data_IF_571599402976
#
_entry.id   IF_571599402976
#
_cell.length_a   1.000
_cell.length_b   1.000
_cell.length_c   1.000
_cell.angle_alpha   90.00
_cell.angle_beta   90.00
_cell.angle_gamma   90.00
#
_symmetry.space_group_name_H-M   'P 1'
#
loop_
_entity.id
_entity.type
_entity.pdbx_description
1 polymer ?
#
# COMPACT_ATOMS: atom_id res chain seq x y z
N UNK A 1 18.89 30.70 4.97
CA UNK A 1 19.04 30.27 3.67
C UNK A 1 18.14 29.68 2.48
N UNK A 2 17.70 30.68 1.69
CA UNK A 2 16.65 30.59 0.42
C UNK A 2 17.20 29.64 -0.31
N UNK A 3 16.34 28.57 -0.44
CA UNK A 3 16.56 27.80 -1.09
C UNK A 3 16.17 27.77 -2.63
N UNK A 4 16.89 28.00 -3.50
CA UNK A 4 16.20 28.39 -5.07
C UNK A 4 16.15 26.75 -5.12
N UNK A 5 15.02 26.58 -5.52
CA UNK A 5 14.65 25.09 -6.51
C UNK A 5 14.52 25.35 -8.03
N UNK A 6 15.44 24.51 -9.00
CA UNK A 6 15.31 24.42 -10.10
C UNK A 6 13.85 23.81 -10.93
N UNK A 7 13.30 24.77 -11.96
CA UNK A 7 12.58 23.95 -12.86
C UNK A 7 12.19 23.09 -12.58
N UNK A 8 13.88 22.26 -13.18
CA UNK A 8 13.93 20.91 -13.46
C UNK A 8 13.84 19.68 -12.50
N UNK A 9 13.96 20.32 -10.77
CA UNK A 9 13.86 19.68 -9.73
C UNK A 9 11.91 19.58 -9.46
N UNK A 10 11.20 19.98 -9.72
CA UNK A 10 10.10 20.10 -9.31
C UNK A 10 9.06 18.81 -9.39
N UNK A 11 9.22 18.35 -10.48
CA UNK A 11 8.84 17.15 -10.61
C UNK A 11 9.12 15.63 -9.51
N UNK A 12 10.28 15.80 -10.07
CA UNK A 12 10.89 14.67 -8.28
C UNK A 12 10.62 15.24 -7.23
N UNK A 13 10.76 16.14 -7.18
CA UNK A 13 10.29 16.55 -5.42
C UNK A 13 9.19 16.27 -5.47
N UNK A 14 8.14 16.49 -6.30
CA UNK A 14 6.40 15.74 -6.25
C UNK A 14 6.56 14.13 -5.85
N UNK A 15 7.22 13.51 -6.69
CA UNK A 15 7.34 12.40 -6.94
C UNK A 15 7.78 12.02 -5.51
N UNK A 16 8.51 12.57 -5.08
CA UNK A 16 9.16 12.75 -3.09
C UNK A 16 8.37 12.81 -2.38
N UNK A 17 7.15 13.61 -2.57
CA UNK A 17 6.41 14.01 -1.55
C UNK A 17 5.32 13.35 -1.86
N UNK A 18 5.03 12.18 -2.76
CA UNK A 18 3.98 11.45 -2.64
C UNK A 18 4.13 10.29 -2.69
N UNK A 19 5.48 9.68 -2.99
CA UNK A 19 6.30 8.73 -2.19
C UNK A 19 6.83 8.74 -0.15
N UNK A 20 6.72 9.97 0.40
CA UNK A 20 7.19 10.00 1.61
C UNK A 20 5.50 10.27 1.98
N UNK A 21 4.43 10.56 1.78
CA UNK A 21 3.45 10.32 2.28
C UNK A 21 2.58 9.23 2.21
N UNK A 22 2.93 8.22 1.43
CA UNK A 22 2.38 6.84 0.92
C UNK A 22 3.24 6.19 2.12
N UNK A 23 4.30 6.17 2.42
CA UNK A 23 5.12 5.34 3.08
C UNK A 23 4.28 5.48 4.60
N UNK A 24 3.76 6.88 4.72
CA UNK A 24 3.20 7.20 6.09
C UNK A 24 1.73 6.48 5.98
N UNK A 25 1.32 6.75 5.54
CA UNK A 25 -0.18 5.65 5.62
C UNK A 25 -0.07 4.30 5.10
N UNK A 26 1.34 3.63 4.84
CA UNK A 26 1.18 2.35 4.88
C UNK A 26 1.89 1.99 6.52
N UNK A 27 2.52 2.50 6.85
CA UNK A 27 2.78 2.44 8.19
C UNK A 27 1.98 2.55 9.18
N UNK A 28 0.83 3.43 8.73
CA UNK A 28 -0.42 4.08 10.15
C UNK A 28 -1.22 3.19 9.69
N UNK A 29 -1.18 2.38 8.41
CA UNK A 29 -2.31 1.23 7.76
C UNK A 29 -1.65 -0.41 8.56
N UNK A 30 -0.40 -0.47 7.94
CA UNK A 30 0.11 -1.45 8.50
C UNK A 30 -0.17 -1.86 10.30
N UNK A 31 0.01 -0.64 10.70
CA UNK A 31 0.01 -0.65 12.63
C UNK A 31 -1.49 -1.62 12.74
N UNK A 32 -2.53 -0.73 11.93
CA UNK A 32 -3.67 -0.64 12.33
C UNK A 32 -4.64 -2.20 11.60
N UNK A 33 -3.74 -2.79 10.94
CA UNK A 33 -4.11 -3.97 10.10
C UNK A 33 -4.39 -5.29 10.91
N UNK A 34 -3.52 -5.17 12.37
CA UNK A 34 -3.61 -6.15 12.95
C UNK A 34 -5.09 -6.69 13.91
N UNK A 35 -6.13 -5.44 13.75
CA UNK A 35 -6.94 -5.31 14.79
C UNK A 35 -8.50 -6.15 14.70
N UNK A 36 -8.25 -6.84 13.17
CA UNK A 36 -9.82 -7.15 12.37
C UNK A 36 -9.95 -8.50 11.78
N UNK A 37 -9.19 -9.09 11.65
CA UNK A 37 -8.93 -10.91 11.25
C UNK A 37 -7.78 -11.24 12.78
N UNK A 38 -9.02 -12.63 13.24
CA UNK A 38 -8.41 -13.40 14.36
C UNK A 38 -7.56 -14.53 13.68
N UNK A 39 -6.62 -15.47 14.31
CA UNK A 39 -6.23 -16.47 14.15
C UNK A 39 -7.37 -17.41 14.39
N UNK A 40 -8.26 -17.36 15.25
CA UNK A 40 -9.47 -17.84 15.47
C UNK A 40 -10.48 -17.91 14.82
N UNK A 41 -10.46 -16.90 13.99
CA UNK A 41 -11.81 -16.78 12.59
C UNK A 41 -11.07 -17.33 11.52
N UNK A 42 -9.90 -17.08 11.23
CA UNK A 42 -8.96 -17.30 9.87
C UNK A 42 -8.87 -19.60 10.44
N UNK A 43 -9.16 -19.92 11.54
CA UNK A 43 -9.28 -21.57 11.93
C UNK A 43 -10.60 -21.90 11.57
N UNK A 44 -11.15 -21.17 12.06
CA UNK A 44 -13.10 -21.48 11.90
C UNK A 44 -13.56 -21.34 10.37
N UNK A 45 -12.86 -20.27 9.59
CA UNK A 45 -13.54 -20.44 8.33
C UNK A 45 -12.88 -21.08 7.24
N UNK A 46 -11.60 -21.76 7.38
CA UNK A 46 -10.76 -22.72 6.93
C UNK A 46 -11.39 -23.79 6.25
N UNK A 47 -11.45 -24.04 4.98
CA UNK A 47 -12.05 -25.25 4.44
C UNK A 47 -10.30 -26.22 3.98
N UNK A 48 -10.87 -27.28 4.14
CA UNK A 48 -9.81 -28.72 4.37
C UNK A 48 -9.70 -29.19 3.13
N UNK A 49 -9.17 -29.19 2.50
CA UNK A 49 -8.70 -29.88 1.26
C UNK A 49 -7.79 -31.14 1.72
N UNK A 50 -8.25 -32.42 1.23
CA UNK A 50 -7.92 -33.38 1.48
C UNK A 50 -7.14 -33.63 2.75
N UNK A 51 -7.29 -32.93 4.06
CA UNK A 51 -7.18 -33.15 5.57
C UNK A 51 -5.40 -32.54 5.54
N UNK A 52 -4.86 -32.30 4.60
CA UNK A 52 -3.58 -32.04 4.35
C UNK A 52 -3.46 -30.25 3.98
N UNK A 53 -4.30 -29.20 3.81
CA UNK A 53 -4.33 -28.00 3.20
C UNK A 53 -5.63 -27.41 3.87
N UNK A 54 -5.13 -26.20 4.72
CA UNK A 54 -6.32 -25.48 5.07
C UNK A 54 -6.03 -24.30 4.62
N UNK A 55 -7.05 -23.58 4.05
CA UNK A 55 -6.77 -22.36 3.58
C UNK A 55 -8.34 -21.54 3.91
N UNK A 56 -7.71 -20.46 4.82
CA UNK A 56 -9.08 -19.31 4.96
C UNK A 56 -8.98 -18.03 4.19
N UNK A 57 -10.21 -18.23 3.74
CA UNK A 57 -11.04 -16.98 2.93
C UNK A 57 -11.08 -15.65 3.78
N UNK A 58 -9.79 -15.35 4.00
CA UNK A 58 -9.55 -14.29 4.80
C UNK A 58 -9.72 -12.52 3.74
N UNK A 59 -10.79 -11.62 4.57
CA UNK A 59 -10.97 -10.47 3.79
C UNK A 59 -9.23 -9.88 3.56
N UNK A 60 -9.40 -9.26 2.40
CA UNK A 60 -7.75 -8.72 1.60
C UNK A 60 -7.68 -7.66 2.68
N UNK A 61 -6.80 -7.68 3.26
CA UNK A 61 -6.16 -6.47 4.68
C UNK A 61 -6.16 -4.88 4.43
N UNK A 62 -6.97 -4.38 4.93
CA UNK A 62 -6.72 -2.54 4.78
C UNK A 62 -5.59 -2.14 4.12
N UNK A 63 -4.62 -2.68 4.52
CA UNK A 63 -2.91 -2.36 4.46
C UNK A 63 -2.78 -2.66 2.78
N UNK A 64 -3.13 -3.90 3.11
CA UNK A 64 -2.68 -4.21 0.85
C UNK A 64 -3.53 -3.63 0.16
N UNK A 65 -4.88 -3.33 0.52
CA UNK A 65 -5.44 -2.25 -0.55
C UNK A 65 -4.82 -0.97 -0.81
N UNK A 66 -4.54 -0.16 0.24
CA UNK A 66 -4.20 1.30 0.25
C UNK A 66 -3.24 0.66 -0.23
N UNK A 67 -1.85 0.32 -0.16
CA UNK A 67 -0.71 -0.88 -1.11
C UNK A 67 -1.21 -0.37 -2.30
N UNK A 68 -1.98 -0.73 -3.14
CA UNK A 68 -2.16 -1.17 -3.97
C UNK A 68 -2.94 0.39 -4.79
N UNK A 69 -3.80 0.90 -3.76
CA UNK A 69 -4.37 2.08 -4.65
C UNK A 69 -2.83 3.08 -4.41
N UNK A 70 -1.92 3.30 -3.70
CA UNK A 70 -0.70 3.88 -3.74
C UNK A 70 -0.33 3.89 -5.02
N UNK A 71 0.59 2.54 -4.74
CA UNK A 71 1.00 2.04 -5.59
C UNK A 71 0.72 2.87 -7.66
N UNK A 72 -0.99 2.29 -7.78
CA UNK A 72 -1.38 2.46 -8.96
C UNK A 72 -1.59 4.37 -9.29
N UNK A 73 -1.63 4.74 -7.90
CA UNK A 73 -1.55 6.79 -8.31
C UNK A 73 -0.07 6.63 -8.29
N UNK A 74 0.87 6.19 -7.94
CA UNK A 74 2.26 6.78 -8.31
C UNK A 74 2.75 6.27 -9.60
N UNK A 75 2.15 5.57 -10.08
CA UNK A 75 2.42 4.76 -11.71
C UNK A 75 1.58 5.75 -12.63
N UNK A 76 0.47 6.11 -12.80
CA UNK A 76 -0.15 7.40 -13.07
C UNK A 76 0.32 8.36 -13.09
N UNK A 77 1.08 8.59 -11.68
CA UNK A 77 1.69 10.62 -11.92
C UNK A 77 3.02 10.65 -12.77
N UNK A 78 3.77 9.04 -12.62
CA UNK A 78 5.03 9.11 -12.77
C UNK A 78 4.84 8.83 -14.87
N UNK A 79 3.83 8.46 -15.29
CA UNK A 79 4.18 8.06 -16.89
C UNK A 79 3.31 9.75 -17.08
N UNK A 80 2.32 10.47 -16.49
CA UNK A 80 2.31 11.92 -16.82
C UNK A 80 3.45 12.88 -16.93
N UNK A 81 4.65 12.67 -15.71
CA UNK A 81 5.47 13.34 -15.82
C UNK A 81 6.52 12.82 -16.80
N UNK A 82 6.31 11.86 -17.18
CA UNK A 82 7.91 10.87 -17.53
C UNK A 82 7.59 10.46 -18.69
N UNK A 83 6.44 10.26 -19.21
CA UNK A 83 6.06 9.59 -20.74
C UNK A 83 5.08 10.77 -21.22
N UNK A 84 5.97 11.12 -21.86
CA UNK A 84 5.38 11.89 -22.97
C UNK A 84 5.43 11.25 -24.22
#
# INVERSE_FOLDING_TARGET
MVVEISQTQLPSLLLLTVLLGAVVVAVYLSLKSGDKYSVEDADRDAISFADIIREAEGPMTAFLIAAFIIIIIWAIAYLVLYLK
#
